data_IF_107951639192
#
_entry.id   IF_107951639192
#
_cell.length_a   1.000
_cell.length_b   1.000
_cell.length_c   1.000
_cell.angle_alpha   90.00
_cell.angle_beta   90.00
_cell.angle_gamma   90.00
#
_symmetry.space_group_name_H-M   'P 1'
#
loop_
_entity.id
_entity.type
_entity.pdbx_description
1 polymer ?
#
# COMPACT_ATOMS: atom_id res chain seq x y z
N UNK A 1 5.79 -11.18 -8.81
CA UNK A 1 6.07 -9.71 -8.15
C UNK A 1 6.46 -9.82 -6.95
N UNK A 2 6.27 -11.56 -6.25
CA UNK A 2 6.45 -11.75 -4.70
C UNK A 2 7.68 -11.12 -4.55
N UNK A 3 8.87 -11.33 -4.92
CA UNK A 3 9.75 -10.23 -4.68
C UNK A 3 10.25 -8.81 -4.43
N UNK A 4 9.11 -8.33 -4.62
CA UNK A 4 8.79 -7.29 -4.30
C UNK A 4 8.96 -6.84 -2.82
N UNK A 5 8.57 -8.03 -2.01
CA UNK A 5 7.97 -7.99 -0.69
C UNK A 5 8.35 -8.30 0.57
N UNK A 6 9.70 -9.06 -0.25
CA UNK A 6 10.96 -9.69 0.47
C UNK A 6 11.84 -9.63 0.25
N UNK A 7 12.15 -8.77 1.35
CA UNK A 7 14.18 -8.05 1.92
C UNK A 7 14.57 -7.65 0.53
N UNK A 8 13.32 -6.94 -0.57
CA UNK A 8 14.06 -6.28 -1.61
C UNK A 8 13.37 -5.48 -1.98
N UNK A 9 12.84 -4.88 -0.46
CA UNK A 9 11.59 -3.53 -0.96
C UNK A 9 12.62 -2.10 -1.32
N UNK A 10 14.06 -2.23 -0.94
CA UNK A 10 14.57 -0.81 -1.04
C UNK A 10 15.39 -1.28 -2.04
N UNK A 11 15.52 -1.92 -2.89
CA UNK A 11 16.34 -2.11 -4.58
C UNK A 11 15.11 -2.11 -5.11
N UNK A 12 13.90 -2.44 -5.06
CA UNK A 12 12.98 -2.38 -5.31
C UNK A 12 12.18 -0.95 -5.97
N UNK A 13 12.55 -0.44 -4.65
CA UNK A 13 12.22 1.68 -4.77
C UNK A 13 12.94 2.12 -5.74
N UNK A 14 14.47 2.06 -5.70
CA UNK A 14 15.43 2.32 -6.56
C UNK A 14 15.28 2.50 -7.81
N UNK A 15 14.64 0.86 -8.36
CA UNK A 15 14.12 0.67 -10.28
C UNK A 15 12.92 1.44 -10.35
N UNK A 16 12.28 1.83 -8.96
CA UNK A 16 11.08 2.24 -9.65
C UNK A 16 10.78 4.31 -9.80
N UNK A 17 11.89 4.11 -8.95
CA UNK A 17 12.53 5.83 -9.15
C UNK A 17 13.42 6.30 -10.43
N UNK A 18 14.27 5.17 -11.01
CA UNK A 18 14.55 5.31 -11.88
C UNK A 18 13.36 5.06 -13.42
N UNK A 19 12.99 4.60 -13.30
CA UNK A 19 12.00 4.12 -14.41
C UNK A 19 10.91 5.61 -14.25
N UNK A 20 10.79 6.13 -12.82
CA UNK A 20 9.57 7.51 -13.57
C UNK A 20 10.97 8.43 -13.80
N UNK A 21 12.00 8.69 -13.24
CA UNK A 21 13.17 9.73 -14.07
C UNK A 21 13.08 9.48 -15.53
N UNK A 22 13.08 8.54 -16.14
CA UNK A 22 12.94 8.10 -17.21
C UNK A 22 11.50 8.51 -18.47
N UNK A 23 10.58 8.18 -17.68
CA UNK A 23 8.63 8.24 -18.23
C UNK A 23 7.97 9.09 -17.14
N UNK A 24 8.89 10.77 -16.80
CA UNK A 24 7.80 10.99 -15.60
C UNK A 24 6.00 10.64 -15.92
N UNK A 25 5.64 10.94 -17.35
CA UNK A 25 4.59 11.16 -18.03
C UNK A 25 3.68 10.24 -18.15
N UNK A 26 4.24 9.02 -17.76
CA UNK A 26 3.46 7.69 -18.21
C UNK A 26 2.68 7.47 -17.60
N UNK A 27 1.41 7.01 -18.15
CA UNK A 27 0.06 6.69 -17.66
C UNK A 27 0.09 5.55 -16.93
N UNK A 28 1.03 4.87 -16.88
CA UNK A 28 1.24 3.94 -15.96
C UNK A 28 2.00 4.34 -14.49
N UNK A 29 2.88 5.50 -14.89
CA UNK A 29 3.42 5.62 -13.37
C UNK A 29 2.77 5.65 -12.34
N UNK A 30 1.85 5.43 -12.05
CA UNK A 30 0.78 5.56 -10.64
C UNK A 30 1.41 4.11 -10.21
N UNK A 31 1.20 2.80 -11.19
CA UNK A 31 1.33 1.52 -10.81
C UNK A 31 3.03 1.49 -10.32
N UNK A 32 4.11 2.76 -10.60
CA UNK A 32 5.59 2.61 -10.03
C UNK A 32 5.07 3.05 -8.63
N UNK A 33 4.37 4.11 -8.48
CA UNK A 33 4.17 4.59 -6.91
C UNK A 33 3.93 3.74 -6.33
N UNK A 34 2.76 3.03 -6.62
CA UNK A 34 1.90 2.35 -5.89
C UNK A 34 3.06 0.98 -5.33
N UNK A 35 3.78 0.96 -5.95
CA UNK A 35 4.69 -0.54 -5.99
C UNK A 35 5.62 0.55 -5.07
N UNK A 36 5.88 1.48 -5.03
CA UNK A 36 6.70 2.49 -3.88
C UNK A 36 6.24 2.62 -2.38
N UNK A 37 5.02 2.80 -2.72
CA UNK A 37 4.64 3.02 -1.59
C UNK A 37 4.27 1.29 -0.80
N UNK A 38 3.93 0.59 -1.53
CA UNK A 38 3.97 -0.73 -0.81
C UNK A 38 5.33 -1.24 0.03
N UNK A 39 6.35 -1.29 -1.07
CA UNK A 39 7.77 -1.29 -0.32
C UNK A 39 8.02 -0.91 1.07
N UNK A 40 8.01 0.66 0.91
CA UNK A 40 8.27 1.55 2.14
C UNK A 40 6.96 0.94 3.08
N UNK A 41 5.75 0.37 3.10
CA UNK A 41 4.75 0.08 4.07
C UNK A 41 5.57 -1.44 4.57
N UNK A 42 5.73 -2.05 3.78
CA UNK A 42 6.43 -3.32 4.28
C UNK A 42 7.99 -3.09 4.99
N UNK A 43 8.51 -2.53 4.93
CA UNK A 43 9.67 -1.61 5.94
C UNK A 43 8.96 -1.27 6.89
N UNK A 44 8.12 -0.85 7.12
CA UNK A 44 7.53 0.04 8.43
C UNK A 44 7.73 1.76 8.11
N UNK A 45 8.15 1.95 6.95
CA UNK A 45 8.39 3.38 6.84
C UNK A 45 7.32 4.27 6.25
N UNK A 46 6.19 3.82 7.09
CA UNK A 46 5.32 4.53 7.10
C UNK A 46 4.71 5.97 6.38
N UNK A 47 6.01 7.29 7.05
CA UNK A 47 5.60 8.50 6.23
C UNK A 47 6.19 8.43 5.27
N UNK A 48 6.79 7.82 4.15
CA UNK A 48 7.31 7.67 3.22
C UNK A 48 6.38 6.65 2.28
N UNK A 49 5.78 5.79 3.02
CA UNK A 49 4.57 4.74 2.30
C UNK A 49 3.38 6.07 2.26
N UNK A 50 2.85 6.86 2.79
CA UNK A 50 1.92 7.88 2.54
C UNK A 50 2.50 8.81 1.92
N UNK A 51 3.01 9.08 1.48
CA UNK A 51 4.08 10.32 0.16
C UNK A 51 3.74 9.73 -1.05
N UNK A 52 4.06 8.31 -1.17
CA UNK A 52 3.90 7.38 -2.42
C UNK A 52 2.94 7.06 -2.98
N UNK A 53 1.87 6.72 -2.05
CA UNK A 53 0.28 6.61 -2.15
C UNK A 53 -0.33 7.55 -2.51
N UNK A 54 0.01 8.43 -1.81
CA UNK A 54 -0.74 9.73 -2.47
C UNK A 54 -0.34 10.09 -3.39
N UNK A 55 0.76 10.19 -4.30
CA UNK A 55 1.19 10.35 -5.41
C UNK A 55 1.14 9.74 -6.61
N UNK A 56 0.50 8.29 -6.63
CA UNK A 56 -0.25 7.15 -6.56
C UNK A 56 -1.91 7.85 -7.42
N UNK A 57 -2.32 8.42 -5.97
CA UNK A 57 -3.42 8.72 -6.18
C UNK A 57 -3.83 9.81 -7.09
N UNK A 58 -3.12 10.78 -6.97
CA UNK A 58 -3.26 11.86 -7.69
C UNK A 58 -3.12 11.40 -9.17
N UNK A 59 -2.19 10.66 -9.31
CA UNK A 59 -1.67 9.96 -10.69
C UNK A 59 -3.31 8.67 -11.61
N UNK A 60 -4.22 8.54 -10.53
CA UNK A 60 -5.00 7.97 -10.98
C UNK A 60 -5.80 7.10 -9.48
N UNK A 61 -6.86 8.29 -9.66
CA UNK A 61 -7.97 7.94 -8.39
C UNK A 61 -8.90 7.20 -8.42
N UNK A 62 -8.74 6.05 -9.81
CA UNK A 62 -9.40 4.67 -9.30
C UNK A 62 -8.22 3.88 -9.03
N UNK A 63 -7.97 3.73 -7.46
CA UNK A 63 -7.07 2.49 -7.70
C UNK A 63 -7.59 2.27 -6.04
N UNK A 64 -8.43 1.85 -5.87
CA UNK A 64 -9.06 1.60 -4.54
C UNK A 64 -7.46 0.87 -3.55
N UNK A 65 -6.61 -0.46 -3.90
CA UNK A 65 -5.65 -0.64 -2.88
C UNK A 65 -4.68 0.66 -2.67
N UNK A 66 -4.32 1.46 -3.35
CA UNK A 66 -3.60 2.83 -3.26
C UNK A 66 -4.40 3.26 -2.15
N UNK A 67 -5.64 3.62 -1.56
CA UNK A 67 -6.49 4.38 -0.58
C UNK A 67 -6.11 3.38 0.53
N UNK A 68 -6.45 2.10 0.34
CA UNK A 68 -6.04 1.26 1.70
C UNK A 68 -5.23 1.06 2.16
N UNK A 69 -4.05 0.85 1.68
CA UNK A 69 -2.69 0.58 1.68
C UNK A 69 -2.44 2.50 2.82
N UNK A 70 -3.17 3.45 2.07
CA UNK A 70 -2.62 4.64 2.50
C UNK A 70 -3.22 4.56 3.72
N UNK A 71 -4.68 4.39 4.13
CA UNK A 71 -4.85 3.78 5.21
C UNK A 71 -4.37 2.95 6.68
N UNK A 72 -3.74 2.11 5.97
CA UNK A 72 -3.10 1.60 6.97
C UNK A 72 -1.65 2.14 7.40
N UNK A 73 -0.85 2.92 6.61
CA UNK A 73 0.16 3.85 6.72
C UNK A 73 -0.38 4.99 7.91
N UNK A 74 -1.62 5.49 7.27
CA UNK A 74 -2.26 6.66 8.22
C UNK A 74 -2.45 5.85 9.88
N UNK A 75 -2.74 4.72 9.70
CA UNK A 75 -3.17 4.31 11.16
C UNK A 75 -1.84 4.13 12.20
N UNK A 76 -1.16 3.53 11.67
CA UNK A 76 0.14 3.17 12.41
C UNK A 76 1.10 4.45 12.28
N UNK A 77 0.64 5.89 12.05
CA UNK A 77 1.30 7.02 11.93
C UNK A 77 0.16 7.51 13.50
N UNK A 78 -0.72 6.64 13.73
CA UNK A 78 -1.60 7.68 14.47
C UNK A 78 -2.64 8.50 13.84
N UNK A 79 -2.82 8.91 12.85
CA UNK A 79 -3.56 9.68 11.89
C UNK A 79 -5.11 9.23 11.46
N UNK A 80 -5.37 8.83 12.39
CA UNK A 80 -6.82 8.20 11.86
C UNK A 80 -7.42 8.99 11.50
N UNK A 81 -8.13 10.01 11.86
CA UNK A 81 -8.96 10.60 11.13
C UNK A 81 -9.06 10.43 9.56
N UNK A 82 -7.90 11.03 9.04
CA UNK A 82 -6.99 11.19 7.71
C UNK A 82 -7.36 9.22 7.63
N UNK A 83 -7.04 8.53 8.10
CA UNK A 83 -7.01 6.85 7.87
C UNK A 83 -8.64 6.47 7.32
N UNK A 84 -9.18 7.24 8.69
CA UNK A 84 -10.82 6.47 7.87
C UNK A 84 -11.41 7.42 6.71
N UNK A 85 -11.09 8.40 6.71
CA UNK A 85 -11.24 9.25 5.21
C UNK A 85 -10.75 8.39 4.12
N UNK A 86 -9.12 7.86 4.02
CA UNK A 86 -8.68 7.05 3.09
C UNK A 86 -9.65 6.02 2.74
N UNK A 87 -9.91 5.15 3.70
CA UNK A 87 -11.04 4.17 4.02
C UNK A 87 -11.91 4.33 3.45
N UNK A 88 -12.92 5.13 3.56
CA UNK A 88 -14.18 5.73 2.70
C UNK A 88 -14.16 5.73 1.18
N UNK A 89 -13.14 6.48 0.77
CA UNK A 89 -12.60 6.86 -0.18
C UNK A 89 -12.38 4.80 -1.22
N UNK A 90 -11.81 4.61 -0.48
CA UNK A 90 -11.13 3.29 -1.35
C UNK A 90 -12.66 2.17 -0.96
N UNK A 91 -13.03 1.98 -0.35
CA UNK A 91 -14.70 1.40 -0.15
C UNK A 91 -15.75 2.11 -0.96
N UNK A 92 -16.01 3.20 -1.04
CA UNK A 92 -16.40 4.04 -2.27
C UNK A 92 -16.50 2.88 -3.77
N UNK A 93 -14.71 3.20 -3.75
CA UNK A 93 -14.31 1.79 -5.21
C UNK A 93 -14.69 0.85 -5.27
N UNK A 94 -14.50 -0.14 -4.01
CA UNK A 94 -14.12 -1.64 -3.59
C UNK A 94 -15.35 -1.73 -2.69
N UNK A 95 -16.47 -1.56 -2.35
CA UNK A 95 -17.39 -2.22 -1.54
C UNK A 95 -17.47 -3.60 -0.91
N UNK A 96 -16.79 -4.61 -1.72
CA UNK A 96 -16.67 -5.73 -1.11
C UNK A 96 -15.04 -6.07 -0.75
N UNK A 97 -14.42 -4.77 -0.42
CA UNK A 97 -12.79 -4.96 -0.02
C UNK A 97 -13.02 -5.37 1.47
N UNK A 98 -12.36 -6.56 2.38
CA UNK A 98 -12.45 -6.81 3.80
C UNK A 98 -11.18 -7.39 3.89
N UNK A 99 -10.84 -7.10 5.16
CA UNK A 99 -9.27 -7.15 5.93
C UNK A 99 -9.05 -9.18 5.10
N UNK A 100 -10.20 -9.61 5.30
CA UNK A 100 -10.07 -11.54 5.58
C UNK A 100 -9.66 -11.49 4.07
N UNK A 101 -10.68 -10.98 3.23
CA UNK A 101 -10.28 -11.07 1.63
C UNK A 101 -8.96 -10.50 1.23
N UNK A 102 -8.43 -9.48 1.69
CA UNK A 102 -7.09 -9.11 1.52
C UNK A 102 -5.50 -9.87 1.95
N UNK A 103 -5.95 -10.47 3.43
CA UNK A 103 -5.49 -11.44 4.01
C UNK A 103 -5.35 -12.72 3.29
N UNK A 104 -5.92 -13.26 2.98
CA UNK A 104 -6.25 -14.72 1.84
C UNK A 104 -5.24 -14.24 0.47
N UNK A 105 -5.57 -13.02 0.15
CA UNK A 105 -4.49 -12.52 -1.39
C UNK A 105 -3.12 -12.38 -1.24
N UNK A 106 -2.81 -12.10 -0.14
CA UNK A 106 -1.73 -11.34 0.41
C UNK A 106 -0.90 -12.57 0.74
N UNK A 107 -1.84 -13.86 1.75
CA UNK A 107 -0.84 -14.79 2.58
C UNK A 107 -0.44 -16.12 1.40
N UNK A 108 -1.06 -15.90 0.14
CA UNK A 108 -1.37 -17.17 -0.85
C UNK A 108 0.37 -16.82 -1.48
N UNK A 109 1.08 -15.43 -1.93
CA UNK A 109 1.93 -15.13 -2.91
C UNK A 109 3.03 -15.55 -2.19
N UNK A 110 3.42 -15.54 -1.02
CA UNK A 110 4.55 -16.23 -0.10
C UNK A 110 4.75 -17.01 1.03
N UNK A 111 4.86 -17.95 1.19
CA UNK A 111 4.93 -18.51 2.81
C UNK A 111 6.39 -18.19 3.45
N UNK A 112 7.21 -17.10 2.75
CA UNK A 112 8.64 -16.71 3.66
C UNK A 112 8.08 -15.96 5.13
N UNK A 113 8.35 -15.99 6.12
CA UNK A 113 8.08 -15.64 7.33
C UNK A 113 8.08 -14.41 7.56
N UNK A 114 9.10 -14.03 6.71
CA UNK A 114 10.05 -12.07 7.29
C UNK A 114 8.67 -11.91 6.47
N UNK A 115 8.47 -12.04 5.04
CA UNK A 115 7.19 -11.51 4.58
C UNK A 115 5.82 -11.44 5.19
N UNK A 116 5.37 -12.75 5.77
CA UNK A 116 4.25 -12.93 6.61
C UNK A 116 4.35 -11.84 7.76
N UNK A 117 5.34 -11.46 8.91
CA UNK A 117 5.34 -10.91 9.58
C UNK A 117 5.32 -9.69 9.35
N UNK A 118 5.94 -8.95 7.84
CA UNK A 118 5.72 -8.01 7.30
C UNK A 118 3.79 -7.40 7.61
N UNK A 119 3.03 -8.57 6.90
CA UNK A 119 1.85 -8.47 7.09
C UNK A 119 0.84 -7.75 7.83
N UNK A 120 1.21 -8.16 9.73
CA UNK A 120 0.63 -7.93 10.17
C UNK A 120 0.12 -6.54 11.00
N UNK A 121 1.12 -5.64 10.95
CA UNK A 121 1.07 -4.53 11.15
C UNK A 121 0.35 -3.59 10.18
N UNK A 122 -0.06 -4.01 8.76
CA UNK A 122 -1.15 -3.49 7.90
C UNK A 122 -2.51 -3.74 8.26
N UNK A 123 -2.60 -5.18 8.42
CA UNK A 123 -3.56 -5.43 8.97
C UNK A 123 -4.27 -4.95 10.24
N UNK A 124 -3.66 -4.73 11.25
CA UNK A 124 -4.25 -4.35 12.15
C UNK A 124 -4.45 -3.23 11.85
N UNK A 125 -3.14 -1.48 11.13
CA UNK A 125 -3.41 -0.70 10.72
C UNK A 125 -5.10 -0.27 10.07
N UNK A 126 -5.62 -1.47 9.06
CA UNK A 126 -6.69 -1.49 8.23
C UNK A 126 -7.93 -1.49 9.64
N UNK A 127 -8.03 -2.95 10.29
CA UNK A 127 -8.59 -2.52 11.86
C UNK A 127 -8.93 -1.36 12.23
N UNK A 128 -7.87 -1.05 12.76
CA UNK A 128 -7.71 0.46 13.34
C UNK A 128 -8.79 1.54 12.49
N UNK A 129 -8.48 1.52 11.35
CA UNK A 129 -9.17 2.56 10.46
C UNK A 129 -10.42 2.28 10.09
N UNK A 130 -10.75 1.03 10.46
CA UNK A 130 -12.35 0.94 10.08
C UNK A 130 -12.78 0.32 8.75
N UNK A 131 -11.86 -0.75 8.41
CA UNK A 131 -12.24 -1.56 7.42
C UNK A 131 -12.61 -2.81 7.92
N UNK A 132 -13.60 -3.63 7.15
CA UNK A 132 -14.41 -4.88 7.73
C UNK A 132 -13.82 -5.83 7.49
N UNK A 133 -13.42 -6.55 8.30
CA UNK A 133 -13.30 -8.04 8.67
C UNK A 133 -13.64 -8.91 7.23
#
# INVERSE_FOLDING_TARGET
MAKVFIGRAEETEAHIAEALRLSPRDTAAYIWMYFAGLAKLHLGKYEQAVAWFRRAIEANRNNPPAYLNLAAALAQLGRLDEARSAVRAGLTLNPTYTISRRRASWTSQSDDPTYLAQLDPIFEGLGKAGVPE
#
